data_IF_158759618985
#
_entry.id   IF_158759618985
#
_cell.length_a   1.000
_cell.length_b   1.000
_cell.length_c   1.000
_cell.angle_alpha   90.00
_cell.angle_beta   90.00
_cell.angle_gamma   90.00
#
_symmetry.space_group_name_H-M   'P 1'
#
loop_
_entity.id
_entity.type
_entity.pdbx_description
1 polymer ?
#
# COMPACT_ATOMS: atom_id res chain seq x y z
N UNK A 1 -11.35 -55.98 -2.34
CA UNK A 1 -10.90 -55.67 -1.39
C UNK A 1 -9.94 -54.67 -0.80
N UNK A 2 -10.32 -53.97 -1.45
CA UNK A 2 -9.43 -52.19 -1.03
C UNK A 2 -8.49 -51.96 -1.50
N UNK A 3 -7.96 -51.33 -2.56
CA UNK A 3 -7.09 -49.66 -2.28
C UNK A 3 -7.10 -48.99 -3.39
N UNK A 4 -8.61 -47.89 -2.94
CA UNK A 4 -9.05 -46.45 -3.93
C UNK A 4 -7.33 -45.58 -3.34
N UNK A 5 -6.35 -45.80 -4.45
CA UNK A 5 -5.83 -44.56 -4.89
C UNK A 5 -6.29 -43.12 -4.99
N UNK A 6 -6.65 -42.28 -4.13
CA UNK A 6 -7.10 -41.12 -4.37
C UNK A 6 -6.11 -40.39 -5.54
N UNK A 7 -6.73 -40.34 -7.20
CA UNK A 7 -6.06 -39.60 -7.60
C UNK A 7 -6.90 -38.17 -7.40
N UNK A 8 -5.94 -37.39 -6.88
CA UNK A 8 -6.64 -36.05 -6.91
C UNK A 8 -6.22 -35.53 -8.26
N UNK A 9 -7.61 -35.39 -9.07
CA UNK A 9 -7.76 -35.03 -10.07
C UNK A 9 -8.33 -33.21 -10.08
N UNK A 10 -7.27 -32.56 -9.07
CA UNK A 10 -7.27 -31.07 -9.41
C UNK A 10 -7.77 -30.79 -10.99
N UNK A 11 -9.43 -30.23 -11.20
CA UNK A 11 -9.80 -29.95 -12.15
C UNK A 11 -9.03 -28.88 -12.97
N UNK A 12 -8.13 -28.91 -13.81
CA UNK A 12 -8.10 -28.43 -14.89
C UNK A 12 -8.38 -28.72 -15.97
N UNK A 13 -9.46 -28.25 -16.62
CA UNK A 13 -9.86 -28.05 -17.82
C UNK A 13 -9.52 -28.22 -18.66
N UNK A 14 -8.42 -29.19 -19.52
CA UNK A 14 -7.94 -28.86 -20.60
C UNK A 14 -8.53 -28.67 -21.87
N UNK A 15 -8.42 -27.10 -22.51
CA UNK A 15 -9.09 -27.13 -23.66
C UNK A 15 -8.18 -26.90 -24.92
N UNK A 16 -8.43 -27.82 -25.91
CA UNK A 16 -7.68 -27.63 -26.62
C UNK A 16 -8.13 -26.41 -28.01
N UNK A 17 -6.65 -25.50 -28.13
CA UNK A 17 -6.77 -24.43 -28.88
C UNK A 17 -6.78 -24.98 -30.60
N UNK A 18 -7.30 -24.37 -31.00
CA UNK A 18 -7.26 -24.88 -32.59
C UNK A 18 -6.20 -24.79 -33.68
N UNK A 19 -5.00 -24.92 -32.92
CA UNK A 19 -3.29 -25.02 -33.28
C UNK A 19 -2.97 -26.44 -32.81
N UNK A 20 -3.93 -27.20 -32.11
CA UNK A 20 -3.39 -28.53 -31.92
C UNK A 20 -2.44 -28.83 -30.36
N UNK A 21 -2.40 -27.68 -30.16
CA UNK A 21 -1.67 -27.03 -28.28
C UNK A 21 -2.15 -27.43 -27.43
N UNK A 22 -1.61 -28.40 -26.81
CA UNK A 22 -2.26 -28.91 -25.46
C UNK A 22 -1.55 -27.58 -24.58
N UNK A 23 -2.91 -26.60 -24.04
CA UNK A 23 -2.73 -25.36 -22.96
C UNK A 23 -3.51 -26.11 -21.41
N UNK A 24 -2.46 -25.61 -20.74
CA UNK A 24 -2.59 -26.01 -19.24
C UNK A 24 -3.06 -24.57 -18.68
N UNK A 25 -4.05 -24.68 -18.74
CA UNK A 25 -4.91 -23.05 -17.67
C UNK A 25 -4.66 -23.38 -16.16
N UNK A 26 -4.01 -22.98 -15.52
CA UNK A 26 -4.10 -23.04 -14.00
C UNK A 26 -5.24 -22.36 -12.98
N UNK A 27 -6.15 -23.33 -13.11
CA UNK A 27 -7.54 -22.76 -12.70
C UNK A 27 -7.25 -21.51 -11.64
N UNK A 28 -7.30 -20.38 -11.91
CA UNK A 28 -7.29 -19.40 -10.95
C UNK A 28 -7.73 -19.66 -9.40
N UNK A 29 -6.85 -19.94 -8.35
CA UNK A 29 -7.77 -19.61 -7.08
C UNK A 29 -8.79 -19.15 -6.72
N UNK A 30 -8.95 -17.46 -7.44
CA UNK A 30 -9.51 -16.50 -6.74
C UNK A 30 -11.19 -16.71 -7.70
N UNK A 31 -10.77 -18.00 -8.68
CA UNK A 31 -12.82 -18.32 -9.30
C UNK A 31 -13.35 -19.29 -8.46
N UNK A 32 -12.63 -20.29 -7.47
CA UNK A 32 -13.19 -21.06 -6.58
C UNK A 32 -13.84 -20.48 -5.26
N UNK A 33 -13.81 -19.12 -4.96
CA UNK A 33 -14.22 -18.13 -3.99
C UNK A 33 -15.54 -17.84 -4.59
N UNK A 34 -16.64 -18.23 -4.31
CA UNK A 34 -17.63 -17.59 -4.26
C UNK A 34 -17.82 -16.75 -2.94
N UNK A 35 -18.32 -15.51 -3.57
CA UNK A 35 -18.26 -14.47 -2.61
C UNK A 35 -19.71 -14.54 -1.75
N UNK A 36 -19.46 -14.93 -0.77
CA UNK A 36 -20.02 -15.09 0.29
C UNK A 36 -20.96 -14.00 0.91
N UNK A 37 -21.56 -13.44 0.55
CA UNK A 37 -22.11 -11.83 1.08
C UNK A 37 -22.58 -11.92 2.33
N UNK A 38 -22.40 -11.79 3.77
CA UNK A 38 -22.68 -12.06 4.87
C UNK A 38 -23.29 -10.76 5.13
N UNK A 39 -24.58 -11.08 5.31
CA UNK A 39 -25.66 -9.56 5.66
C UNK A 39 -25.23 -9.38 7.22
N UNK A 40 -24.89 -8.81 7.85
CA UNK A 40 -24.89 -8.49 9.17
C UNK A 40 -26.29 -8.00 9.84
N UNK A 41 -26.84 -8.43 10.47
CA UNK A 41 -27.86 -7.24 11.95
C UNK A 41 -27.14 -5.96 12.03
N UNK A 42 -27.86 -5.04 12.13
CA UNK A 42 -27.33 -3.49 12.51
C UNK A 42 -26.74 -3.35 14.03
N UNK A 43 -27.06 -4.42 15.04
CA UNK A 43 -26.24 -4.48 16.15
C UNK A 43 -24.83 -5.49 15.68
N UNK A 44 -24.93 -6.81 14.91
CA UNK A 44 -24.14 -7.47 14.62
C UNK A 44 -23.03 -6.88 13.89
N UNK A 45 -23.25 -5.54 12.89
CA UNK A 45 -22.41 -5.12 12.15
C UNK A 45 -21.41 -3.95 12.67
N UNK A 46 -21.61 -3.69 14.03
CA UNK A 46 -20.72 -3.20 14.55
C UNK A 46 -19.26 -3.93 15.67
N UNK A 47 -19.23 -4.89 15.93
CA UNK A 47 -18.12 -5.88 16.10
C UNK A 47 -17.56 -6.54 14.59
N UNK A 48 -18.52 -7.03 13.98
CA UNK A 48 -18.09 -7.15 12.87
C UNK A 48 -17.27 -6.71 12.11
N UNK A 49 -17.72 -5.02 11.96
CA UNK A 49 -16.97 -3.59 11.05
C UNK A 49 -15.70 -3.09 12.06
N UNK A 50 -15.76 -4.17 13.44
CA UNK A 50 -14.16 -3.39 13.93
C UNK A 50 -13.37 -4.37 13.45
N UNK A 51 -13.79 -5.56 14.04
CA UNK A 51 -12.48 -6.70 13.21
C UNK A 51 -12.30 -6.81 11.92
N UNK A 52 -13.34 -6.08 10.79
CA UNK A 52 -12.62 -6.81 9.86
C UNK A 52 -11.99 -5.08 9.61
N UNK A 53 -12.30 -3.49 10.08
CA UNK A 53 -11.28 -2.84 10.10
C UNK A 53 -9.95 -2.74 10.53
N UNK A 54 -9.69 -3.56 11.65
CA UNK A 54 -8.66 -3.78 12.45
C UNK A 54 -7.67 -5.04 11.45
N UNK A 55 -8.48 -5.43 10.33
CA UNK A 55 -8.27 -7.17 9.42
C UNK A 55 -7.27 -6.16 8.12
N UNK A 56 -8.79 -5.03 7.51
CA UNK A 56 -8.35 -3.88 6.79
C UNK A 56 -6.58 -2.82 7.24
N UNK A 57 -6.59 -2.35 8.62
CA UNK A 57 -5.84 -1.60 9.06
C UNK A 57 -4.19 -1.95 8.76
N UNK A 58 -4.29 -3.44 9.98
CA UNK A 58 -3.44 -4.52 9.38
C UNK A 58 -2.58 -4.48 8.09
N UNK A 59 -3.99 -5.01 6.95
CA UNK A 59 -3.00 -5.31 5.41
C UNK A 59 -2.23 -3.73 5.08
N UNK A 60 -3.09 -2.34 5.54
CA UNK A 60 -2.58 -1.15 4.87
C UNK A 60 -1.01 -1.23 5.78
N UNK A 61 -0.80 -2.08 7.27
CA UNK A 61 0.43 -1.49 7.75
C UNK A 61 1.25 -2.37 6.77
N UNK A 62 1.35 -3.92 6.38
CA UNK A 62 1.79 -4.43 5.69
C UNK A 62 2.15 -3.91 4.14
N UNK A 63 1.64 -3.43 3.69
CA UNK A 63 1.24 -2.76 2.45
C UNK A 63 2.42 -1.71 2.80
N UNK A 64 2.31 -0.80 3.78
CA UNK A 64 3.66 0.16 4.23
C UNK A 64 4.67 0.14 4.50
N UNK A 65 5.49 -1.81 4.98
CA UNK A 65 6.04 -2.46 5.51
C UNK A 65 7.09 -2.92 4.10
N UNK A 66 5.94 -2.89 2.71
CA UNK A 66 6.40 -3.26 1.71
C UNK A 66 6.87 -2.03 0.54
N UNK A 67 6.27 -0.92 1.34
CA UNK A 67 6.47 0.40 0.14
C UNK A 67 8.48 0.66 1.18
N UNK A 68 8.65 0.47 2.34
CA UNK A 68 9.90 0.63 2.27
C UNK A 68 11.14 -0.63 1.67
N UNK A 69 10.70 -1.15 1.13
CA UNK A 69 11.52 -2.26 0.59
C UNK A 69 12.04 -1.40 -1.21
N UNK A 70 13.11 -1.98 -1.59
CA UNK A 70 13.82 -1.58 -2.69
C UNK A 70 12.48 -1.65 -4.47
N UNK A 71 11.81 -2.77 -4.31
CA UNK A 71 10.84 -3.03 -5.10
C UNK A 71 9.61 -1.88 -4.88
N UNK A 72 9.19 -1.99 -3.79
CA UNK A 72 7.97 -1.26 -3.19
C UNK A 72 8.18 0.81 -3.42
N UNK A 73 9.55 1.08 -3.07
CA UNK A 73 10.39 2.61 -3.49
C UNK A 73 10.29 2.57 -4.55
N UNK A 74 10.68 1.77 -5.76
CA UNK A 74 10.27 2.02 -7.34
C UNK A 74 8.63 1.91 -7.31
N UNK A 75 7.76 1.53 -6.92
CA UNK A 75 6.44 1.39 -7.03
C UNK A 75 5.50 2.90 -6.90
N UNK A 76 6.24 3.29 -5.90
CA UNK A 76 5.56 5.01 -5.43
C UNK A 76 6.15 5.56 -6.61
N UNK A 77 5.45 5.93 -7.78
CA UNK A 77 5.67 6.71 -8.57
C UNK A 77 5.04 8.33 -7.81
N UNK A 78 5.39 9.47 -8.51
CA UNK A 78 5.00 10.55 -8.29
C UNK A 78 3.52 10.90 -8.34
N UNK A 79 2.90 11.80 -8.36
CA UNK A 79 1.41 12.69 -8.50
C UNK A 79 0.77 11.60 -9.75
N UNK A 80 1.71 11.01 -11.11
CA UNK A 80 0.98 10.83 -12.03
C UNK A 80 0.96 8.84 -11.45
N UNK A 81 1.79 8.49 -10.78
CA UNK A 81 1.24 7.08 -9.72
C UNK A 81 -0.13 7.60 -9.24
N UNK A 82 -0.21 8.12 -8.29
CA UNK A 82 -1.46 7.68 -7.48
C UNK A 82 -2.43 8.18 -8.28
N UNK A 83 -2.19 8.95 -9.20
CA UNK A 83 -3.64 8.95 -10.26
C UNK A 83 -4.06 7.98 -10.82
N UNK A 84 -2.88 7.07 -11.20
CA UNK A 84 -3.53 5.54 -11.76
C UNK A 84 -4.11 4.86 -10.68
N UNK A 85 -3.69 4.64 -9.37
CA UNK A 85 -4.71 4.01 -9.01
C UNK A 85 -6.07 4.29 -8.69
N UNK A 86 -6.54 5.03 -9.00
CA UNK A 86 -8.16 5.37 -9.25
C UNK A 86 -8.60 5.07 -10.40
N UNK A 87 -9.72 4.06 -10.58
CA UNK A 87 -10.24 3.49 -11.67
C UNK A 87 -10.82 4.74 -12.46
N UNK A 88 -10.58 4.22 -13.79
CA UNK A 88 -11.58 5.02 -14.55
C UNK A 88 -13.22 5.24 -14.94
N UNK A 89 -13.55 4.45 -13.85
CA UNK A 89 -15.26 4.61 -13.63
C UNK A 89 -15.51 4.52 -12.03
N UNK A 90 -16.30 5.44 -12.17
CA UNK A 90 -16.72 5.77 -10.22
C UNK A 90 -16.88 4.31 -9.45
N UNK A 91 -16.07 4.06 -8.50
CA UNK A 91 -16.54 2.49 -7.18
C UNK A 91 -16.53 3.20 -6.06
N UNK A 92 -17.61 3.45 -5.46
CA UNK A 92 -17.34 3.39 -3.90
C UNK A 92 -16.44 2.74 -3.02
N UNK A 93 -16.40 1.59 -3.40
CA UNK A 93 -15.73 0.62 -2.70
C UNK A 93 -14.28 0.70 -2.92
N UNK A 94 -13.81 0.85 -4.11
CA UNK A 94 -12.21 1.74 -4.28
C UNK A 94 -12.20 2.95 -4.07
N UNK A 95 -13.01 3.77 -3.53
CA UNK A 95 -12.67 5.36 -3.07
C UNK A 95 -12.02 4.85 -1.83
N UNK A 96 -13.33 4.65 -0.81
CA UNK A 96 -13.19 4.36 0.37
C UNK A 96 -11.64 3.66 0.58
N UNK A 97 -11.80 2.34 0.14
CA UNK A 97 -10.09 1.96 0.28
C UNK A 97 -8.84 2.23 -0.30
N UNK A 98 -9.12 3.34 -1.59
CA UNK A 98 -7.70 4.04 -1.61
C UNK A 98 -7.76 5.78 -0.63
N UNK A 99 -8.80 5.83 -0.09
CA UNK A 99 -9.18 6.82 0.92
C UNK A 99 -7.92 6.15 2.15
N UNK A 100 -8.39 5.25 2.83
CA UNK A 100 -7.78 4.47 3.90
C UNK A 100 -6.78 4.68 3.48
N UNK A 101 -6.15 4.32 2.54
CA UNK A 101 -4.91 3.65 2.35
C UNK A 101 -3.71 4.76 2.32
N UNK A 102 -4.56 6.43 1.62
CA UNK A 102 -3.71 7.09 1.92
C UNK A 102 -3.89 7.70 2.91
N UNK A 103 -4.57 8.19 3.38
CA UNK A 103 -4.99 8.13 4.98
C UNK A 103 -3.72 7.73 6.05
N UNK A 104 -3.51 6.47 6.06
CA UNK A 104 -2.65 5.27 6.64
C UNK A 104 -1.03 6.02 6.30
N UNK A 105 -0.73 6.37 4.84
CA UNK A 105 0.45 6.52 4.58
C UNK A 105 0.58 8.18 5.34
N UNK A 106 -0.49 9.06 5.49
CA UNK A 106 -0.16 10.57 5.88
C UNK A 106 -0.19 10.27 7.07
N UNK A 107 -0.67 9.31 7.91
CA UNK A 107 -0.30 8.93 9.11
C UNK A 107 0.73 8.77 9.75
N UNK A 108 1.35 7.78 8.89
CA UNK A 108 2.66 7.10 9.24
C UNK A 108 4.29 8.01 8.64
N UNK A 109 3.93 8.69 7.95
CA UNK A 109 4.67 10.01 6.90
C UNK A 109 4.82 11.30 8.55
N UNK A 110 3.56 11.42 8.47
CA UNK A 110 3.41 12.66 10.08
C UNK A 110 4.11 12.05 11.05
N UNK A 111 4.53 10.56 11.03
CA UNK A 111 5.15 9.96 12.45
C UNK A 111 6.34 9.77 12.13
N UNK A 112 7.06 10.34 11.24
CA UNK A 112 8.48 9.83 10.66
C UNK A 112 9.72 10.96 11.22
N UNK A 113 10.90 10.54 11.63
CA UNK A 113 11.53 11.60 12.03
C UNK A 113 12.30 12.61 11.27
N UNK A 114 11.20 13.44 10.31
CA UNK A 114 11.56 14.21 9.31
C UNK A 114 11.46 15.41 9.85
N UNK A 115 12.92 16.22 10.07
CA UNK A 115 12.93 17.67 10.46
C UNK A 115 11.56 18.65 9.19
N UNK A 116 10.87 19.37 9.82
CA UNK A 116 9.55 19.71 8.86
C UNK A 116 8.56 19.20 9.18
N UNK A 117 8.00 17.95 9.34
CA UNK A 117 6.81 17.25 9.92
C UNK A 117 6.54 17.26 11.54
N UNK A 118 5.14 17.05 11.79
CA UNK A 118 5.03 16.64 13.03
C UNK A 118 6.15 15.78 14.15
N UNK A 119 6.15 15.00 13.47
CA UNK A 119 7.20 13.89 14.08
C UNK A 119 8.63 14.24 14.50
N UNK A 120 8.74 15.04 13.42
CA UNK A 120 9.92 15.89 13.91
C UNK A 120 10.55 16.44 15.07
N UNK A 121 9.20 16.83 15.33
CA UNK A 121 8.99 18.42 16.61
C UNK A 121 9.02 17.03 17.37
N UNK A 122 8.05 16.18 17.60
CA UNK A 122 8.05 15.06 19.16
C UNK A 122 9.73 14.08 19.07
N UNK A 123 10.09 14.08 17.91
CA UNK A 123 11.44 13.67 17.93
C UNK A 123 12.54 14.30 19.00
N UNK A 124 12.31 15.75 18.47
CA UNK A 124 13.09 16.51 19.20
C UNK A 124 12.52 16.62 21.21
N UNK A 125 11.39 16.87 20.99
CA UNK A 125 11.23 16.56 22.31
C UNK A 125 11.12 14.83 23.19
N UNK A 126 10.95 14.00 22.76
CA UNK A 126 11.73 13.14 23.17
C UNK A 126 13.11 13.18 23.39
N UNK A 127 13.79 13.13 22.51
CA UNK A 127 15.23 13.66 22.64
C UNK A 127 15.53 14.87 23.98
N UNK A 128 14.91 15.63 23.97
CA UNK A 128 15.11 16.36 25.09
C UNK A 128 14.36 15.94 26.72
N UNK A 129 13.34 15.19 26.49
CA UNK A 129 12.65 13.92 27.79
C UNK A 129 13.83 13.17 28.41
N UNK A 130 14.89 12.78 27.42
CA UNK A 130 15.84 12.02 27.54
C UNK A 130 17.40 12.33 27.74
N UNK A 131 17.67 13.19 26.93
CA UNK A 131 19.16 14.34 27.54
C UNK A 131 18.87 15.23 28.19
N UNK A 132 17.52 15.83 29.00
CA UNK A 132 17.60 17.31 29.96
C UNK A 132 18.10 18.27 29.19
N UNK A 133 18.31 18.32 27.86
CA UNK A 133 19.06 19.59 26.74
C UNK A 133 18.23 19.75 26.02
N UNK A 134 17.50 20.81 26.11
CA UNK A 134 16.80 21.60 25.52
C UNK A 134 17.83 21.99 23.79
N UNK A 135 17.30 21.59 22.39
CA UNK A 135 17.92 21.29 21.56
C UNK A 135 18.18 22.99 20.82
N UNK A 136 19.42 23.47 20.40
CA UNK A 136 19.66 25.16 20.15
C UNK A 136 18.77 25.06 19.09
N UNK A 137 17.65 26.47 18.77
CA UNK A 137 17.34 27.08 18.07
C UNK A 137 17.65 27.45 16.53
N UNK A 138 19.18 27.45 16.44
CA UNK A 138 19.30 27.31 15.29
C UNK A 138 20.25 26.29 14.94
N UNK A 139 19.52 25.24 15.64
CA UNK A 139 20.07 23.45 15.12
C UNK A 139 18.62 23.26 14.44
N UNK A 140 17.29 24.04 15.10
CA UNK A 140 16.21 23.25 15.19
C UNK A 140 15.70 23.98 13.48
N UNK A 141 16.17 24.90 13.51
CA UNK A 141 15.96 26.07 12.03
C UNK A 141 17.11 25.15 11.04
N UNK A 142 17.50 24.51 11.33
CA UNK A 142 19.05 24.20 10.47
C UNK A 142 18.27 22.77 9.46
N UNK A 143 17.96 22.61 10.63
CA UNK A 143 17.14 21.00 10.58
C UNK A 143 16.06 20.55 9.61
N UNK A 144 14.97 22.03 9.88
CA UNK A 144 13.72 22.33 9.16
C UNK A 144 14.38 22.57 7.79
N UNK A 145 15.18 23.31 7.54
CA UNK A 145 15.65 24.11 6.29
C UNK A 145 16.14 22.95 5.47
N UNK A 146 17.22 21.93 5.94
CA UNK A 146 17.31 20.68 5.42
C UNK A 146 16.50 19.26 5.20
N UNK A 147 15.64 19.45 5.90
CA UNK A 147 14.13 18.63 5.70
C UNK A 147 13.28 18.79 4.62
N UNK A 148 13.10 20.23 5.07
CA UNK A 148 12.46 20.92 3.58
C UNK A 148 13.09 20.85 1.95
N UNK A 149 14.63 20.75 2.49
CA UNK A 149 15.34 20.87 0.73
C UNK A 149 15.30 19.90 0.17
N UNK A 150 15.28 18.39 0.98
CA UNK A 150 15.19 17.14 0.60
C UNK A 150 13.72 17.10 0.14
N UNK A 151 12.58 17.04 1.12
CA UNK A 151 11.56 17.11 0.51
C UNK A 151 11.00 17.24 -0.80
N UNK A 152 11.55 18.73 -1.02
CA UNK A 152 11.21 19.22 -2.36
C UNK A 152 12.24 18.89 -3.22
N UNK A 153 13.62 18.19 -3.49
CA UNK A 153 14.33 17.77 -3.71
C UNK A 153 13.92 16.12 -4.27
N UNK A 154 13.13 15.39 -3.80
CA UNK A 154 12.18 14.27 -3.83
C UNK A 154 11.10 14.58 -4.54
N UNK A 155 10.30 15.45 -3.92
CA UNK A 155 9.53 15.77 -5.34
C UNK A 155 9.70 16.08 -6.48
N UNK A 156 10.94 16.91 -7.10
CA UNK A 156 11.35 17.09 -8.24
C UNK A 156 11.83 15.84 -8.61
N UNK A 157 12.70 14.77 -7.76
CA UNK A 157 12.87 13.86 -8.64
C UNK A 157 11.80 12.68 -8.60
N UNK A 158 10.67 12.52 -7.61
CA UNK A 158 9.72 11.64 -7.96
C UNK A 158 8.70 11.92 -9.13
N UNK A 159 8.21 13.37 -10.02
CA UNK A 159 7.93 14.09 -10.29
C UNK A 159 8.51 13.58 -12.18
N UNK A 160 9.87 13.95 -11.97
CA UNK A 160 10.57 13.88 -13.41
C UNK A 160 10.49 12.16 -13.75
N UNK A 161 10.63 11.15 -12.92
CA UNK A 161 10.53 10.04 -13.05
C UNK A 161 9.61 9.70 -13.67
N UNK A 162 7.85 10.48 -13.38
CA UNK A 162 6.46 10.04 -13.84
C UNK A 162 6.46 10.89 -15.06
N UNK A 163 7.23 12.07 -15.35
CA UNK A 163 7.53 12.63 -16.90
C UNK A 163 8.27 11.55 -17.88
N UNK A 164 9.23 11.07 -17.11
CA UNK A 164 10.33 10.43 -18.62
C UNK A 164 9.36 9.17 -18.66
N UNK A 165 8.76 8.49 -17.61
CA UNK A 165 8.34 7.35 -18.26
C UNK A 165 6.55 7.35 -19.23
N UNK A 166 6.26 8.70 -18.67
CA UNK A 166 4.91 9.24 -19.87
C UNK A 166 5.43 9.85 -21.16
N UNK A 167 6.65 10.00 -20.88
CA UNK A 167 7.38 10.13 -22.40
C UNK A 167 8.03 8.95 -22.93
N UNK A 168 7.95 7.52 -22.41
CA UNK A 168 8.46 6.51 -23.01
C UNK A 168 10.11 6.45 -23.19
N UNK A 169 10.39 7.46 -22.79
CA UNK A 169 12.22 7.43 -22.34
C UNK A 169 12.89 6.34 -21.44
N UNK A 170 11.81 6.11 -20.33
CA UNK A 170 12.63 4.89 -19.01
C UNK A 170 11.08 3.58 -19.38
N UNK A 171 11.16 2.33 -19.63
CA UNK A 171 10.59 1.55 -20.01
C UNK A 171 10.28 0.99 -17.79
#
# INVERSE_FOLDING_TARGET
RNNAGNIDTLSSKVVLTPELKLGYYNANYMSMYKPTTVKYGFFESFPAGVKYGLGVLRGYVDDMKYVFTSDGAKSLGGFGAIGSLFPESWDWMRFWNMTAFLSIILAFMNILPIPALDGGHVLFLLYEMITGRAPSEKFLLRAEYVGFTILILLMVVANLNDVLRWLGIMS
#
